data_IF_935903142929
#
_entry.id   IF_935903142929
#
_cell.length_a   1.000
_cell.length_b   1.000
_cell.length_c   1.000
_cell.angle_alpha   90.00
_cell.angle_beta   90.00
_cell.angle_gamma   90.00
#
_symmetry.space_group_name_H-M   'P 1'
#
loop_
_entity.id
_entity.type
_entity.pdbx_description
1 polymer ?
#
# COMPACT_ATOMS: atom_id res chain seq x y z
N UNK A 1 -0.01 -14.34 13.40
CA UNK A 1 -1.22 -14.86 14.03
C UNK A 1 -1.68 -16.34 13.63
N UNK A 2 -1.16 -17.46 14.08
CA UNK A 2 -1.81 -18.76 13.51
C UNK A 2 -1.90 -19.18 12.01
N UNK A 3 -0.56 -18.74 11.42
CA UNK A 3 -0.36 -18.39 10.38
C UNK A 3 -1.21 -17.23 9.44
N UNK A 4 -1.69 -16.66 10.07
CA UNK A 4 -2.30 -15.55 9.31
C UNK A 4 -0.68 -14.26 9.12
N UNK A 5 -1.06 -13.59 8.05
CA UNK A 5 0.57 -12.18 8.12
C UNK A 5 -0.67 -11.52 8.09
N UNK A 6 0.21 -10.12 8.42
CA UNK A 6 -0.26 -9.18 8.65
C UNK A 6 0.55 -7.98 8.43
N UNK A 7 1.02 -8.09 7.45
CA UNK A 7 2.85 -7.54 7.18
C UNK A 7 2.34 -5.82 7.45
N UNK A 8 3.56 -4.84 7.72
CA UNK A 8 2.92 -3.28 8.06
C UNK A 8 4.58 -3.01 7.92
N UNK A 9 4.61 -1.85 7.08
CA UNK A 9 5.53 -1.00 6.65
C UNK A 9 6.05 0.61 7.41
N UNK A 10 6.80 1.00 8.39
CA UNK A 10 6.79 2.68 8.48
C UNK A 10 7.94 2.59 8.57
N UNK A 11 8.53 3.82 8.55
CA UNK A 11 9.71 4.82 8.49
C UNK A 11 10.33 5.67 9.31
N UNK A 12 11.01 5.30 10.06
CA UNK A 12 11.49 6.56 11.06
C UNK A 12 12.72 6.94 11.25
N UNK A 13 13.34 7.85 10.85
CA UNK A 13 14.97 8.74 10.75
C UNK A 13 14.99 8.90 11.92
N UNK A 14 16.95 8.13 12.23
CA UNK A 14 17.42 8.77 13.39
C UNK A 14 18.51 9.82 13.45
N UNK A 15 18.12 10.72 14.43
CA UNK A 15 18.62 11.94 14.63
C UNK A 15 17.87 13.05 13.82
N UNK A 16 17.82 12.72 12.24
CA UNK A 16 17.09 13.86 11.41
C UNK A 16 16.73 13.23 10.31
N UNK A 17 15.79 13.99 9.97
CA UNK A 17 15.33 13.69 8.46
C UNK A 17 15.85 14.27 7.49
N UNK A 18 16.10 13.75 5.82
CA UNK A 18 16.53 14.87 5.21
C UNK A 18 15.77 15.59 4.44
N UNK A 19 16.00 16.84 4.12
CA UNK A 19 15.39 18.08 3.30
C UNK A 19 14.22 17.42 2.31
N UNK A 20 13.11 17.64 2.57
CA UNK A 20 11.94 16.62 1.41
C UNK A 20 11.09 15.68 2.15
N UNK A 21 11.92 15.26 3.31
CA UNK A 21 11.13 13.95 4.05
C UNK A 21 9.42 14.24 4.20
N UNK A 22 9.28 15.58 5.00
CA UNK A 22 7.70 15.48 5.32
C UNK A 22 6.82 15.55 4.19
N UNK A 23 7.30 15.86 2.65
CA UNK A 23 6.57 16.04 1.30
C UNK A 23 6.55 14.57 1.13
N UNK A 24 7.60 14.17 0.92
CA UNK A 24 7.77 11.97 0.56
C UNK A 24 6.57 11.40 1.17
N UNK A 25 6.63 11.23 3.14
CA UNK A 25 5.48 11.11 3.95
C UNK A 25 4.23 11.26 3.34
N UNK A 26 3.72 12.43 3.56
CA UNK A 26 2.67 13.30 2.99
C UNK A 26 2.08 12.52 1.42
N UNK A 27 3.02 12.63 0.37
CA UNK A 27 2.80 11.71 -0.73
C UNK A 27 2.36 9.96 -0.58
N UNK A 28 2.83 9.51 0.55
CA UNK A 28 2.78 8.40 0.74
C UNK A 28 1.71 8.11 1.39
N UNK A 29 0.89 8.80 2.59
CA UNK A 29 -0.19 8.50 2.94
C UNK A 29 -1.19 9.10 1.92
N UNK A 30 -0.56 10.17 1.25
CA UNK A 30 -2.11 10.44 0.52
C UNK A 30 -2.56 9.55 -1.06
N UNK A 31 -1.21 8.76 -1.06
CA UNK A 31 -0.97 7.32 -1.94
C UNK A 31 -1.64 6.20 -1.35
N UNK A 32 -1.28 5.93 0.40
CA UNK A 32 -2.16 4.84 1.23
C UNK A 32 -3.93 5.54 1.13
N UNK A 33 -4.51 6.21 1.00
CA UNK A 33 -5.66 6.97 1.34
C UNK A 33 -6.30 6.52 0.20
N UNK A 34 -6.06 6.88 -1.51
CA UNK A 34 -6.38 6.51 -3.05
C UNK A 34 -6.20 5.25 -2.56
N UNK A 35 -5.58 4.40 -2.59
CA UNK A 35 -5.65 2.48 -2.29
C UNK A 35 -6.84 2.15 -1.59
N UNK A 36 -7.15 2.51 -0.26
CA UNK A 36 -7.67 2.23 0.53
C UNK A 36 -9.26 2.48 -0.09
N UNK A 37 -9.21 3.73 -0.54
CA UNK A 37 -10.27 4.26 -0.88
C UNK A 37 -11.10 3.20 -2.13
N UNK A 38 -10.07 2.82 -3.05
CA UNK A 38 -10.11 2.24 -4.44
C UNK A 38 -10.63 0.60 -3.82
N UNK A 39 -10.45 0.34 -2.59
CA UNK A 39 -10.82 -1.51 -2.73
C UNK A 39 -11.83 -0.83 -2.05
N UNK A 40 -13.36 -1.61 -3.25
CA UNK A 40 -14.39 -1.79 -2.70
C UNK A 40 -14.74 -3.30 -3.10
N UNK A 41 -15.94 -4.09 -2.53
CA UNK A 41 -16.74 -4.58 -2.93
C UNK A 41 -17.30 -4.75 -4.07
N UNK A 42 -16.74 -5.85 -5.20
CA UNK A 42 -17.15 -5.56 -6.64
C UNK A 42 -16.45 -4.43 -7.89
N UNK A 43 -15.83 -4.00 -7.08
CA UNK A 43 -14.53 -3.16 -7.71
C UNK A 43 -13.57 -4.23 -8.32
N UNK A 44 -12.24 -3.82 -9.43
CA UNK A 44 -11.51 -4.30 -9.90
C UNK A 44 -10.48 -3.75 -8.95
N UNK A 45 -9.12 -4.75 -8.79
CA UNK A 45 -7.96 -4.59 -7.83
C UNK A 45 -6.98 -3.53 -8.78
N UNK A 46 -7.30 -3.29 -9.81
CA UNK A 46 -6.21 -2.31 -11.08
C UNK A 46 -7.16 -1.16 -10.72
N UNK A 47 -7.93 -0.91 -9.93
CA UNK A 47 -8.88 0.45 -9.72
C UNK A 47 -7.82 1.06 -8.35
N UNK A 48 -7.38 0.24 -7.73
CA UNK A 48 -6.46 0.50 -6.31
C UNK A 48 -4.61 1.08 -6.98
N UNK A 49 -4.77 0.57 -7.98
CA UNK A 49 -2.98 0.70 -8.56
C UNK A 49 -3.34 1.98 -9.15
N UNK A 50 -4.34 2.17 -9.82
CA UNK A 50 -4.83 3.46 -10.69
C UNK A 50 -5.05 4.82 -10.35
N UNK A 51 -5.49 4.35 -8.75
CA UNK A 51 -5.69 5.74 -7.72
C UNK A 51 -4.55 6.28 -7.43
N UNK A 52 -3.73 5.05 -6.66
CA UNK A 52 -2.41 5.54 -6.91
C UNK A 52 -1.10 5.85 -7.47
N UNK A 53 -1.26 5.65 -8.93
CA UNK A 53 -1.05 6.74 -9.78
C UNK A 53 -1.25 7.54 -10.18
N UNK A 54 -2.54 7.88 -9.88
CA UNK A 54 -3.14 9.36 -9.68
C UNK A 54 -2.85 10.35 -8.93
N UNK A 55 -2.48 9.62 -7.91
CA UNK A 55 -1.46 10.97 -6.76
C UNK A 55 -0.14 11.03 -7.28
N UNK A 56 0.71 9.92 -7.73
CA UNK A 56 1.84 10.42 -7.86
C UNK A 56 1.77 10.91 -9.23
N UNK A 57 1.07 11.08 -9.83
CA UNK A 57 1.00 11.97 -10.99
C UNK A 57 0.72 13.69 -10.76
N UNK A 58 -0.16 13.44 -9.86
CA UNK A 58 -0.63 14.77 -8.85
C UNK A 58 1.09 15.43 -8.69
N UNK A 59 1.28 14.50 -7.96
CA UNK A 59 2.90 15.54 -7.24
C UNK A 59 4.21 15.98 -8.38
N UNK A 60 3.68 15.45 -9.73
CA UNK A 60 4.54 15.63 -10.62
C UNK A 60 5.60 14.36 -10.92
N UNK A 61 5.25 13.24 -10.82
CA UNK A 61 5.40 12.07 -10.66
C UNK A 61 4.80 10.87 -11.94
N UNK A 62 4.58 11.85 -12.86
CA UNK A 62 3.21 11.58 -13.85
C UNK A 62 3.91 9.87 -14.64
N UNK A 63 5.31 9.74 -14.92
CA UNK A 63 6.02 8.48 -15.42
C UNK A 63 6.42 7.89 -14.32
N UNK A 64 6.44 8.02 -13.03
CA UNK A 64 6.58 6.71 -12.17
C UNK A 64 5.77 5.60 -11.95
N UNK A 65 6.41 4.77 -11.94
CA UNK A 65 5.70 3.05 -12.23
C UNK A 65 6.03 2.45 -11.20
N UNK A 66 5.11 2.03 -10.31
CA UNK A 66 6.10 0.41 -10.08
C UNK A 66 4.95 -1.28 -10.81
N UNK A 67 5.46 -2.13 -9.97
CA UNK A 67 4.83 -3.40 -10.78
C UNK A 67 3.60 -3.48 -10.34
N UNK A 68 3.26 -3.26 -8.87
CA UNK A 68 2.09 -3.67 -8.13
C UNK A 68 1.75 -2.38 -6.87
N UNK A 69 0.65 -1.90 -6.12
CA UNK A 69 0.95 -1.69 -4.99
C UNK A 69 -0.15 -2.27 -3.99
N UNK A 70 0.63 -2.95 -3.87
CA UNK A 70 -0.15 -4.29 -2.97
C UNK A 70 -0.78 -5.61 -3.70
N UNK A 71 -0.51 -7.14 -2.60
CA UNK A 71 -0.73 -8.07 -2.88
C UNK A 71 -2.06 -8.95 -1.94
N UNK A 72 -2.54 -9.68 -2.47
CA UNK A 72 -3.51 -10.36 -1.68
C UNK A 72 -2.69 -11.04 -0.33
N UNK A 73 -2.79 -11.71 1.20
CA UNK A 73 -1.92 -12.17 2.02
C UNK A 73 -3.36 -12.87 2.53
N UNK A 74 -2.91 -13.48 3.22
CA UNK A 74 -3.51 -14.81 4.40
C UNK A 74 -2.81 -15.92 5.14
N UNK A 75 -3.35 -17.25 4.68
CA UNK A 75 -2.61 -18.42 5.76
C UNK A 75 -1.55 -18.33 4.60
N UNK A 76 0.08 -18.21 5.20
CA UNK A 76 1.18 -18.46 4.59
C UNK A 76 2.21 -19.06 5.30
N UNK A 77 2.91 -19.99 4.72
CA UNK A 77 4.24 -20.81 4.89
C UNK A 77 5.70 -20.27 4.55
N UNK A 78 6.43 -20.71 4.89
CA UNK A 78 8.00 -20.32 4.57
C UNK A 78 8.42 -21.19 3.52
N UNK A 79 8.83 -20.57 2.27
CA UNK A 79 9.27 -19.27 1.91
C UNK A 79 8.72 -17.83 1.67
N UNK A 80 7.03 -18.20 1.25
CA UNK A 80 6.11 -17.21 1.02
C UNK A 80 5.27 -16.81 2.03
N UNK A 81 4.63 -15.83 1.99
CA UNK A 81 4.03 -15.25 2.92
C UNK A 81 2.48 -14.43 2.22
N UNK A 82 3.00 -15.30 0.63
CA UNK A 82 1.65 -14.39 -0.22
C UNK A 82 0.80 -15.61 -0.67
N UNK A 83 0.95 -17.16 0.10
CA UNK A 83 0.72 -18.13 -0.16
C UNK A 83 0.58 -18.67 -0.97
N UNK A 84 1.85 -18.37 -1.91
CA UNK A 84 2.13 -19.22 -3.44
C UNK A 84 1.62 -18.58 -4.47
N UNK A 85 0.61 -17.64 -4.11
CA UNK A 85 0.09 -17.06 -5.40
C UNK A 85 0.29 -15.51 -5.01
N UNK A 86 1.00 -15.16 -6.35
CA UNK A 86 0.69 -13.63 -7.30
C UNK A 86 -0.13 -13.27 -7.99
N UNK A 87 -1.20 -14.28 -7.67
CA UNK A 87 -2.70 -14.38 -8.54
C UNK A 87 -3.30 -13.30 -7.98
N UNK A 88 -3.49 -12.70 -7.02
CA UNK A 88 -4.03 -11.26 -6.49
C UNK A 88 -3.60 -10.40 -6.48
N UNK A 89 -2.21 -9.58 -7.23
CA UNK A 89 -1.93 -8.04 -6.69
C UNK A 89 -2.81 -7.13 -7.04
N UNK A 90 -2.54 -5.70 -6.53
CA UNK A 90 -2.95 -4.60 -7.14
C UNK A 90 -1.95 -3.92 -8.11
N UNK A 91 -2.24 -4.67 -9.52
CA UNK A 91 -1.29 -4.01 -10.44
C UNK A 91 -2.38 -3.35 -11.69
N UNK A 92 -1.55 -2.72 -12.58
CA UNK A 92 -1.83 -2.04 -13.88
C UNK A 92 -2.68 -2.80 -14.51
N UNK A 93 -4.15 -2.43 -14.62
CA UNK A 93 -4.82 -3.42 -15.74
C UNK A 93 -5.97 -4.99 -14.52
N UNK A 94 -5.49 -5.06 -13.69
CA UNK A 94 -5.85 -6.12 -12.46
C UNK A 94 -7.38 -6.24 -13.35
N UNK A 95 -7.91 -7.27 -13.30
CA UNK A 95 -9.66 -7.23 -14.63
C UNK A 95 -9.96 -8.34 -12.74
N UNK A 96 -8.96 -8.63 -11.40
CA UNK A 96 -9.42 -9.61 -10.54
C UNK A 96 -10.57 -8.94 -9.66
N UNK A 97 -11.65 -9.19 -9.87
CA UNK A 97 -12.90 -8.78 -9.23
C UNK A 97 -12.67 -8.83 -7.08
N UNK A 98 -12.67 -7.92 -6.92
CA UNK A 98 -12.74 -7.43 -5.25
C UNK A 98 -13.85 -7.97 -4.49
N UNK A 99 -13.51 -9.26 -3.72
CA UNK A 99 -14.59 -9.45 -2.76
C UNK A 99 -14.31 -9.66 -0.80
N UNK A 100 -15.24 -9.19 -1.08
CA UNK A 100 -15.63 -9.89 1.10
C UNK A 100 -14.84 -10.14 1.33
N UNK A 101 -13.94 -9.74 2.19
CA UNK A 101 -12.78 -10.65 3.17
C UNK A 101 -11.72 -11.04 2.87
N UNK A 102 -11.31 -10.56 1.24
CA UNK A 102 -9.99 -10.28 0.63
C UNK A 102 -9.02 -9.66 1.88
N UNK A 103 -8.03 -10.00 1.88
CA UNK A 103 -7.11 -8.81 3.42
C UNK A 103 -5.62 -8.63 2.02
N UNK A 104 -5.20 -7.82 2.01
CA UNK A 104 -4.01 -7.07 1.16
C UNK A 104 -3.05 -6.57 1.89
N UNK A 105 -1.99 -6.47 1.65
CA UNK A 105 -0.84 -5.95 2.22
C UNK A 105 -0.93 -4.62 0.93
N UNK A 106 -1.25 -3.36 1.69
CA UNK A 106 -1.12 -2.38 0.73
C UNK A 106 0.37 -1.75 0.82
N UNK A 107 0.32 -0.85 -0.27
CA UNK A 107 1.77 -0.90 -0.52
C UNK A 107 1.98 0.93 -0.91
N UNK A 108 2.45 2.09 -0.25
CA UNK A 108 2.34 3.44 -0.75
C UNK A 108 3.86 3.40 -0.23
N UNK A 109 4.66 3.87 -1.78
CA UNK A 109 5.97 3.67 -1.22
C UNK A 109 6.71 4.42 -2.96
N UNK A 110 7.64 5.66 -2.53
CA UNK A 110 8.28 6.19 -3.58
C UNK A 110 9.63 6.21 -3.27
N UNK A 111 9.95 5.50 -4.36
CA UNK A 111 11.60 4.77 -3.94
C UNK A 111 12.21 5.30 -5.88
N UNK A 112 13.87 5.73 -5.79
CA UNK A 112 14.33 6.04 -7.03
C UNK A 112 13.73 7.01 -7.38
N UNK A 113 13.09 7.98 -6.90
CA UNK A 113 12.67 9.15 -7.61
C UNK A 113 13.45 10.54 -7.26
N UNK A 114 13.60 11.68 -7.77
CA UNK A 114 14.07 13.00 -7.27
C UNK A 114 13.63 13.47 -6.10
N UNK A 115 13.47 12.87 -5.37
CA UNK A 115 12.32 13.29 -4.31
C UNK A 115 12.78 12.24 -3.00
N UNK A 116 12.54 12.39 -1.86
CA UNK A 116 13.23 11.65 -0.56
C UNK A 116 12.61 10.55 -0.68
N UNK A 117 13.30 9.40 -0.52
CA UNK A 117 12.51 8.22 -0.75
C UNK A 117 11.51 7.96 0.35
N UNK A 118 10.54 7.20 0.38
CA UNK A 118 9.44 7.17 1.38
C UNK A 118 8.47 5.52 1.33
N UNK A 119 8.44 5.55 2.53
CA UNK A 119 7.19 4.01 2.19
C UNK A 119 6.42 4.06 3.73
N UNK A 120 4.96 3.29 3.22
CA UNK A 120 4.45 2.74 4.45
C UNK A 120 3.49 1.86 4.05
N UNK A 121 3.11 0.83 4.34
CA UNK A 121 2.31 -0.25 4.41
C UNK A 121 1.63 -0.48 5.01
N UNK A 122 0.27 -1.38 4.71
CA UNK A 122 -0.51 -1.75 5.81
C UNK A 122 -1.20 -3.08 5.72
N UNK A 123 -1.29 -4.13 6.39
CA UNK A 123 -2.77 -4.86 6.28
C UNK A 123 -3.72 -4.32 6.40
N UNK A 124 -4.39 -4.53 4.97
CA UNK A 124 -6.27 -4.24 4.56
C UNK A 124 -7.29 -5.65 4.72
N UNK A 125 -7.83 -5.02 5.21
CA UNK A 125 -9.20 -6.16 4.87
C UNK A 125 -10.42 -5.80 3.88
N UNK A 126 -10.76 -5.87 3.35
CA UNK A 126 -12.64 -5.59 2.30
C UNK A 126 -13.57 -6.16 3.14
N UNK A 127 -14.73 -4.95 3.97
CA UNK A 127 -15.48 -5.66 4.53
C UNK A 127 -16.33 -4.53 3.08
N UNK A 128 -18.04 -4.98 3.84
CA UNK A 128 -19.05 -4.66 3.03
C UNK A 128 -19.33 -3.19 3.02
N UNK A 129 -18.75 -2.13 3.99
CA UNK A 129 -18.65 -1.16 3.98
C UNK A 129 -16.78 -0.28 3.32
N UNK A 130 -15.97 -1.04 2.77
CA UNK A 130 -14.52 -0.73 2.16
C UNK A 130 -13.43 -1.02 3.02
N UNK A 131 -12.74 -0.72 2.37
CA UNK A 131 -11.40 -1.31 3.43
C UNK A 131 -10.77 -0.41 4.27
N UNK A 132 -11.22 -1.75 5.54
CA UNK A 132 -10.73 -1.56 6.84
C UNK A 132 -8.79 -1.89 7.32
N UNK A 133 -8.09 -0.67 7.72
CA UNK A 133 -7.03 -0.70 8.42
C UNK A 133 -6.91 -1.69 9.42
N UNK A 134 -6.05 -3.09 9.45
CA UNK A 134 -6.18 -3.80 10.27
C UNK A 134 -4.60 -3.16 11.38
N UNK A 135 -3.41 -2.43 10.63
CA UNK A 135 -2.55 -2.11 11.06
C UNK A 135 -2.14 -0.48 11.49
N UNK A 136 -3.63 0.11 12.32
CA UNK A 136 -4.01 1.33 12.44
C UNK A 136 -3.20 1.73 13.64
N UNK A 137 -2.58 1.20 14.32
CA UNK A 137 -2.43 1.45 15.65
C UNK A 137 -1.09 2.00 16.11
N UNK A 138 -0.24 2.28 14.30
CA UNK A 138 1.05 2.65 13.98
C UNK A 138 0.76 3.90 13.39
N UNK A 139 1.69 5.05 14.04
CA UNK A 139 1.63 6.20 13.19
C UNK A 139 2.33 6.37 11.54
N UNK A 140 1.37 6.83 10.33
CA UNK A 140 1.89 6.51 9.25
C UNK A 140 2.91 7.89 8.66
N UNK A 141 2.91 8.75 9.66
CA UNK A 141 3.90 10.15 9.22
C UNK A 141 4.67 10.43 9.55
N UNK A 142 5.49 11.37 8.91
CA UNK A 142 6.92 11.02 9.68
C UNK A 142 7.07 10.98 10.88
N UNK A 143 8.05 9.95 11.26
CA UNK A 143 8.66 9.90 12.50
C UNK A 143 10.37 10.41 12.91
N UNK A 144 10.83 11.14 13.35
CA UNK A 144 12.60 10.86 13.85
C UNK A 144 12.68 10.72 15.24
N UNK A 145 13.58 10.26 15.61
CA UNK A 145 13.89 9.62 16.83
C UNK A 145 15.54 10.34 17.14
#
# INVERSE_FOLDING_TARGET
YRKYHAPMGRLVYIGSAPKGAEKSAELAMNGMKAICGALKVGGKAGDAYAAWREVAASAGLADYERHHCGYMVGIGFSPSWTGGSMVTSLFPGSERTLEQGMVFHAHSWFTDTDVVDYFISNTVILTKDGAEVLTATTPENLVVK
#
